data_IF_613731994574
#
_entry.id   IF_613731994574
#
_cell.length_a   1.000
_cell.length_b   1.000
_cell.length_c   1.000
_cell.angle_alpha   90.00
_cell.angle_beta   90.00
_cell.angle_gamma   90.00
#
_symmetry.space_group_name_H-M   'P 1'
#
loop_
_entity.id
_entity.type
_entity.pdbx_description
1 polymer ?
#
# COMPACT_ATOMS: atom_id res chain seq x y z
N UNK A 1 24.07 -2.23 18.63
CA UNK A 1 23.14 -1.60 18.49
C UNK A 1 23.28 -0.06 18.74
N UNK A 2 22.63 0.49 17.52
CA UNK A 2 23.12 1.97 16.71
C UNK A 2 22.09 2.44 17.43
N UNK A 3 22.10 3.75 18.00
CA UNK A 3 21.53 4.77 18.66
C UNK A 3 20.57 5.83 17.56
N UNK A 4 19.70 6.12 17.67
CA UNK A 4 19.18 7.31 17.08
C UNK A 4 19.48 8.43 17.11
N UNK A 5 20.18 9.22 16.57
CA UNK A 5 20.35 10.47 16.33
C UNK A 5 19.23 11.38 16.49
N UNK A 6 18.44 12.57 17.30
CA UNK A 6 17.68 13.31 17.15
C UNK A 6 18.51 14.45 16.04
N UNK A 7 17.80 15.32 15.49
CA UNK A 7 17.95 16.46 14.02
C UNK A 7 19.45 16.85 15.37
N UNK A 8 19.71 17.53 16.20
CA UNK A 8 20.71 18.14 16.77
C UNK A 8 22.08 17.50 17.05
N UNK A 9 21.92 15.70 16.46
CA UNK A 9 23.19 15.03 16.43
C UNK A 9 23.15 14.14 17.82
N UNK A 10 22.13 14.12 19.08
CA UNK A 10 21.95 13.52 20.14
C UNK A 10 21.87 12.36 19.64
N UNK A 11 22.61 11.21 20.37
CA UNK A 11 22.38 10.09 20.67
C UNK A 11 21.02 9.91 21.72
N UNK A 12 20.18 8.65 21.07
CA UNK A 12 18.87 8.38 22.54
C UNK A 12 19.63 7.34 23.05
N UNK A 13 19.98 7.86 24.83
CA UNK A 13 20.48 6.71 25.30
C UNK A 13 19.32 6.05 25.91
N UNK A 14 17.95 6.14 25.58
CA UNK A 14 16.61 5.16 26.14
C UNK A 14 15.78 4.82 25.42
N UNK A 15 15.24 3.45 25.62
CA UNK A 15 14.16 3.32 24.79
C UNK A 15 12.79 3.86 24.65
N UNK A 16 12.33 4.77 25.54
CA UNK A 16 11.46 6.04 25.78
C UNK A 16 11.41 6.95 24.94
N UNK A 17 12.82 7.36 24.73
CA UNK A 17 13.49 8.88 24.18
C UNK A 17 13.66 8.28 22.69
N UNK A 18 14.04 6.89 22.10
CA UNK A 18 14.05 6.02 20.81
C UNK A 18 12.44 6.10 20.24
N UNK A 19 11.50 5.97 21.15
CA UNK A 19 10.27 5.23 21.12
C UNK A 19 9.71 6.98 20.53
N UNK A 20 9.76 8.05 21.14
CA UNK A 20 9.23 9.17 20.96
C UNK A 20 9.65 9.95 19.82
N UNK A 21 10.85 9.62 19.39
CA UNK A 21 11.48 10.76 17.92
C UNK A 21 11.23 9.89 17.29
N UNK A 22 10.70 8.54 17.14
CA UNK A 22 10.23 7.76 15.97
C UNK A 22 8.53 8.15 16.16
N UNK A 23 7.81 8.26 16.76
CA UNK A 23 6.64 8.49 17.27
C UNK A 23 6.55 10.09 16.35
N UNK A 24 7.50 11.32 16.94
CA UNK A 24 7.75 12.67 16.62
C UNK A 24 7.57 12.65 14.97
N UNK A 25 8.88 11.83 14.32
CA UNK A 25 9.10 12.02 13.06
C UNK A 25 8.02 11.51 11.88
N UNK A 26 7.04 10.14 12.79
CA UNK A 26 6.38 9.62 11.89
C UNK A 26 5.06 10.59 11.56
N UNK A 27 4.47 11.12 12.75
CA UNK A 27 3.58 12.44 12.86
C UNK A 27 3.87 13.76 11.89
N UNK A 28 5.01 13.78 12.45
CA UNK A 28 5.64 15.79 11.31
C UNK A 28 5.30 14.68 9.81
N UNK A 29 5.62 13.63 9.54
CA UNK A 29 5.73 13.12 7.92
C UNK A 29 4.05 13.04 7.44
N UNK A 30 3.29 12.75 8.43
CA UNK A 30 1.89 11.62 8.10
C UNK A 30 1.34 13.47 8.48
N UNK A 31 1.54 14.28 8.84
CA UNK A 31 0.88 15.71 8.94
C UNK A 31 1.44 16.48 7.96
N UNK A 32 2.40 16.04 7.24
CA UNK A 32 3.08 16.44 6.45
C UNK A 32 2.27 16.61 4.64
N UNK A 33 0.90 17.08 4.41
CA UNK A 33 0.31 16.65 3.80
C UNK A 33 0.95 17.03 2.43
N UNK A 34 2.33 16.46 2.34
CA UNK A 34 2.99 16.87 0.87
C UNK A 34 1.82 16.17 -0.26
N UNK A 35 1.45 17.23 -1.14
CA UNK A 35 0.83 16.77 -2.47
C UNK A 35 1.82 15.98 -3.50
N UNK A 36 1.59 14.95 -3.08
CA UNK A 36 2.42 14.13 -4.03
C UNK A 36 1.47 14.23 -5.02
N UNK A 37 2.19 14.13 -6.02
CA UNK A 37 1.54 14.26 -7.78
C UNK A 37 0.74 12.67 -7.59
N UNK A 38 -0.65 13.05 -7.86
CA UNK A 38 -1.22 11.60 -7.94
C UNK A 38 -0.37 10.72 -8.57
N UNK A 39 0.22 9.29 -8.11
CA UNK A 39 0.61 8.17 -8.29
C UNK A 39 -0.58 7.59 -8.86
N UNK A 40 -0.68 7.78 -10.69
CA UNK A 40 -1.44 6.95 -11.59
C UNK A 40 -1.51 5.25 -11.01
N UNK A 41 -1.81 4.98 -9.94
CA UNK A 41 -1.84 3.41 -9.89
C UNK A 41 -3.05 3.48 -11.02
N UNK A 42 -1.85 2.72 -12.12
CA UNK A 42 -2.85 2.26 -13.35
C UNK A 42 -3.40 1.35 -12.57
N UNK A 43 -5.21 1.80 -12.59
CA UNK A 43 -6.19 0.53 -12.49
C UNK A 43 -5.97 -0.46 -14.21
N UNK A 44 -4.89 -1.40 -13.46
CA UNK A 44 -4.16 -2.02 -14.75
C UNK A 44 -5.84 -2.54 -15.42
N UNK A 45 -6.12 -2.19 -16.98
CA UNK A 45 -7.18 -1.89 -17.16
C UNK A 45 -8.24 -3.03 -17.06
N UNK A 46 -8.94 -3.08 -15.90
CA UNK A 46 -9.71 -3.99 -16.26
C UNK A 46 -11.01 -3.67 -16.75
N UNK A 47 -10.66 -3.29 -18.17
CA UNK A 47 -12.11 -3.47 -18.61
C UNK A 47 -12.46 -5.27 -18.78
N UNK A 48 -13.84 -4.80 -17.67
CA UNK A 48 -14.71 -6.06 -17.54
C UNK A 48 -15.24 -6.58 -18.82
N UNK A 49 -14.61 -7.65 -19.29
CA UNK A 49 -15.01 -7.60 -20.81
C UNK A 49 -16.60 -7.99 -21.13
N UNK A 50 -16.91 -7.11 -22.28
CA UNK A 50 -18.38 -7.57 -22.09
C UNK A 50 -19.64 -8.69 -22.22
N UNK A 51 -18.69 -9.58 -21.97
CA UNK A 51 -19.27 -10.86 -22.08
C UNK A 51 -20.48 -11.54 -21.60
N UNK A 52 -21.27 -11.86 -22.44
CA UNK A 52 -22.85 -11.47 -21.24
C UNK A 52 -23.04 -12.92 -20.43
N UNK A 53 -24.14 -13.09 -19.37
CA UNK A 53 -23.67 -13.91 -18.35
C UNK A 53 -23.84 -15.34 -19.23
N UNK A 54 -24.74 -15.20 -20.11
CA UNK A 54 -24.73 -16.43 -20.83
C UNK A 54 -23.73 -17.31 -22.08
N UNK A 55 -22.70 -16.07 -22.32
CA UNK A 55 -21.35 -17.46 -22.80
C UNK A 55 -20.65 -17.92 -21.73
N UNK A 56 -20.59 -17.30 -20.15
CA UNK A 56 -19.86 -17.58 -19.58
C UNK A 56 -20.54 -19.19 -19.29
N UNK A 57 -22.21 -18.76 -18.89
CA UNK A 57 -22.48 -20.35 -18.38
C UNK A 57 -22.34 -21.69 -19.73
N UNK A 58 -22.22 -20.75 -20.80
CA UNK A 58 -22.30 -21.98 -22.28
C UNK A 58 -20.84 -22.71 -21.90
N UNK A 59 -19.81 -21.37 -21.79
CA UNK A 59 -18.52 -22.05 -21.80
C UNK A 59 -18.39 -23.12 -20.59
N UNK A 60 -18.44 -22.73 -19.57
CA UNK A 60 -18.49 -23.83 -17.90
C UNK A 60 -19.46 -25.21 -18.54
N UNK A 61 -20.26 -24.84 -19.20
CA UNK A 61 -21.40 -26.81 -19.77
C UNK A 61 -20.82 -27.34 -20.54
N UNK A 62 -20.38 -26.61 -21.49
CA UNK A 62 -19.61 -26.80 -22.86
C UNK A 62 -18.46 -27.93 -22.52
N UNK A 63 -17.23 -27.52 -21.19
CA UNK A 63 -16.31 -28.57 -20.59
C UNK A 63 -17.10 -29.65 -20.15
N UNK A 64 -17.99 -29.40 -19.06
CA UNK A 64 -18.86 -30.30 -18.19
C UNK A 64 -18.96 -31.09 -19.45
N UNK A 65 -19.88 -31.47 -20.50
CA UNK A 65 -20.09 -32.45 -21.16
C UNK A 65 -19.48 -33.17 -21.98
N UNK A 66 -18.00 -33.02 -21.73
CA UNK A 66 -16.82 -33.93 -22.13
C UNK A 66 -15.87 -35.05 -21.84
N UNK A 67 -17.21 -35.72 -20.68
CA UNK A 67 -17.03 -37.02 -20.60
C UNK A 67 -18.68 -37.86 -20.61
#
# INVERSE_FOLDING_TARGET
>A
MTALLRPDGTATPSRSTTEKVIHDFYSDLFDSHVHLPPRHLQQDGYVVPSVLPSEIRHAISSVKKRT
#
